data_IF_823856772137
#
_entry.id   IF_823856772137
#
_cell.length_a   1.000
_cell.length_b   1.000
_cell.length_c   1.000
_cell.angle_alpha   90.00
_cell.angle_beta   90.00
_cell.angle_gamma   90.00
#
_symmetry.space_group_name_H-M   'P 1'
#
loop_
_entity.id
_entity.type
_entity.pdbx_description
1 polymer ?
#
# COMPACT_ATOMS: atom_id res chain seq x y z
N UNK A 1 -18.10 -35.89 -39.13
CA UNK A 1 -16.89 -34.81 -40.32
C UNK A 1 -15.96 -34.51 -38.78
N UNK A 2 -14.76 -35.02 -39.24
CA UNK A 2 -13.75 -34.23 -38.28
C UNK A 2 -13.29 -33.01 -37.79
N UNK A 3 -13.32 -31.84 -36.87
CA UNK A 3 -12.96 -30.76 -36.40
C UNK A 3 -11.53 -30.69 -36.05
N UNK A 4 -10.32 -32.11 -36.00
CA UNK A 4 -9.46 -31.87 -35.93
C UNK A 4 -8.38 -31.45 -36.78
N UNK A 5 -8.70 -30.40 -37.55
CA UNK A 5 -7.93 -29.71 -38.70
C UNK A 5 -7.15 -28.18 -38.78
N UNK A 6 -7.43 -27.32 -37.41
CA UNK A 6 -6.73 -25.92 -37.60
C UNK A 6 -6.16 -25.91 -35.94
N UNK A 7 -4.97 -25.94 -35.84
CA UNK A 7 -3.92 -24.79 -36.18
C UNK A 7 -2.64 -25.88 -36.10
N UNK A 8 -1.68 -25.81 -36.89
CA UNK A 8 -0.40 -26.31 -36.34
C UNK A 8 0.67 -25.79 -37.53
N UNK A 9 0.55 -24.22 -36.79
CA UNK A 9 2.20 -23.37 -37.21
C UNK A 9 2.27 -21.99 -36.53
N UNK A 10 2.83 -22.49 -35.44
CA UNK A 10 3.76 -20.81 -35.38
C UNK A 10 4.73 -21.57 -33.44
N UNK A 11 5.59 -22.50 -33.98
CA UNK A 11 6.72 -22.50 -33.27
C UNK A 11 7.97 -21.82 -34.11
N UNK A 12 8.49 -20.94 -32.93
CA UNK A 12 9.80 -20.60 -34.16
C UNK A 12 9.80 -18.73 -32.96
N UNK A 13 10.21 -18.36 -31.86
CA UNK A 13 10.91 -17.31 -31.58
C UNK A 13 10.93 -17.27 -30.05
N UNK A 14 12.46 -18.48 -29.67
CA UNK A 14 12.72 -18.09 -28.07
C UNK A 14 14.17 -16.98 -28.20
N UNK A 15 14.49 -15.99 -27.75
CA UNK A 15 15.58 -15.87 -27.04
C UNK A 15 16.07 -16.41 -26.20
N UNK A 16 16.92 -17.37 -26.21
CA UNK A 16 17.53 -18.48 -25.01
C UNK A 16 18.74 -17.15 -24.55
N UNK A 17 18.90 -16.37 -23.42
CA UNK A 17 19.85 -15.76 -22.82
C UNK A 17 19.79 -15.75 -21.15
N UNK A 18 20.70 -17.20 -21.14
CA UNK A 18 21.62 -16.87 -19.47
C UNK A 18 21.59 -16.13 -18.36
N UNK A 19 21.58 -16.68 -17.85
CA UNK A 19 21.97 -16.23 -15.98
C UNK A 19 22.93 -15.12 -16.26
N UNK A 20 22.50 -14.15 -15.07
CA UNK A 20 23.78 -13.69 -14.82
C UNK A 20 22.90 -13.67 -13.17
N UNK A 21 24.12 -13.42 -12.53
CA UNK A 21 24.64 -13.02 -10.95
C UNK A 21 24.08 -11.76 -10.42
N UNK A 22 23.64 -11.80 -9.61
CA UNK A 22 24.13 -9.92 -8.52
C UNK A 22 25.28 -9.81 -8.06
N UNK A 23 25.26 -8.85 -8.58
CA UNK A 23 26.92 -8.21 -7.92
C UNK A 23 26.33 -7.76 -6.83
N UNK A 24 27.43 -7.95 -5.26
CA UNK A 24 27.74 -7.39 -4.40
C UNK A 24 27.86 -5.94 -4.16
N UNK A 25 27.68 -5.47 -2.98
CA UNK A 25 28.53 -4.26 -2.18
C UNK A 25 29.78 -4.28 -2.17
N UNK A 26 30.28 -3.33 -2.75
CA UNK A 26 31.72 -2.56 -2.11
C UNK A 26 31.75 -0.85 -2.94
N UNK A 27 31.85 0.47 -2.19
CA UNK A 27 32.61 0.63 -1.36
C UNK A 27 33.51 1.40 -1.88
N UNK A 28 33.10 2.69 -1.98
CA UNK A 28 34.59 3.52 -2.32
C UNK A 28 34.51 4.52 -1.06
N UNK A 29 35.66 4.83 -0.36
CA UNK A 29 36.16 5.61 0.38
C UNK A 29 37.89 6.10 -0.21
N UNK A 30 38.26 7.16 0.69
CA UNK A 30 39.45 8.25 0.72
C UNK A 30 39.81 9.07 -0.61
N UNK A 31 40.27 10.22 -0.22
CA UNK A 31 41.55 10.19 0.15
C UNK A 31 41.83 11.80 0.99
N UNK A 32 42.10 12.30 2.23
CA UNK A 32 43.17 13.40 2.72
C UNK A 32 42.52 14.95 2.61
N UNK A 33 42.98 15.96 3.52
CA UNK A 33 44.28 16.55 4.11
C UNK A 33 43.67 17.50 4.95
N UNK A 34 44.15 18.16 6.21
CA UNK A 34 45.21 17.30 7.09
C UNK A 34 45.45 17.97 8.59
N UNK A 35 46.01 17.35 9.48
CA UNK A 35 47.26 17.85 10.43
C UNK A 35 46.36 19.41 11.24
N UNK A 36 46.43 19.37 12.68
CA UNK A 36 46.88 19.86 13.71
C UNK A 36 47.14 19.24 14.83
N UNK A 37 48.02 18.63 15.48
CA UNK A 37 48.78 18.33 16.38
C UNK A 37 47.75 18.85 18.03
N UNK A 38 47.62 17.58 18.69
CA UNK A 38 47.95 17.55 20.47
C UNK A 38 47.11 18.69 21.28
N UNK A 39 46.64 18.09 22.21
CA UNK A 39 46.72 16.76 23.41
C UNK A 39 45.49 16.73 23.87
N UNK A 40 44.84 15.78 24.80
CA UNK A 40 45.38 14.44 25.43
C UNK A 40 44.45 14.03 25.33
N UNK A 41 44.44 12.57 26.28
CA UNK A 41 43.70 11.79 26.76
C UNK A 41 42.10 11.51 27.27
N UNK A 42 41.47 11.40 26.44
CA UNK A 42 40.88 9.92 27.31
C UNK A 42 39.33 9.43 26.62
N UNK A 43 39.30 8.01 26.47
CA UNK A 43 37.51 7.63 26.57
C UNK A 43 36.84 7.80 25.53
N UNK A 44 36.13 6.61 25.46
CA UNK A 44 34.88 6.58 24.61
C UNK A 44 34.16 6.96 23.71
N UNK A 45 33.98 6.65 22.24
CA UNK A 45 33.37 7.51 21.07
C UNK A 45 31.79 7.39 21.36
N UNK A 46 31.48 8.76 20.99
CA UNK A 46 30.34 9.44 21.23
C UNK A 46 29.23 8.98 19.71
N UNK A 47 28.44 8.02 19.72
CA UNK A 47 27.05 8.07 18.92
C UNK A 47 25.97 9.35 19.16
N UNK A 48 25.43 9.33 18.52
CA UNK A 48 24.31 10.44 19.25
C UNK A 48 23.64 9.25 20.11
N UNK A 49 23.08 9.90 21.27
CA UNK A 49 22.00 8.91 22.40
C UNK A 49 21.14 8.79 21.76
N UNK A 50 21.17 7.10 22.04
CA UNK A 50 19.37 6.73 21.78
C UNK A 50 18.41 7.94 22.45
N UNK A 51 17.32 8.04 21.48
CA UNK A 51 16.41 8.57 21.77
C UNK A 51 15.81 8.15 23.08
N UNK A 52 15.45 9.84 24.24
CA UNK A 52 14.95 8.84 25.80
C UNK A 52 13.90 8.06 25.82
N UNK A 53 13.98 7.07 25.93
CA UNK A 53 12.77 5.72 26.63
C UNK A 53 12.06 6.34 27.63
N UNK A 54 10.80 7.58 26.96
CA UNK A 54 9.82 7.82 27.99
C UNK A 54 8.88 6.63 28.40
N UNK A 55 9.01 6.31 29.80
CA UNK A 55 8.25 5.24 30.76
C UNK A 55 7.71 6.09 31.10
N UNK A 56 6.05 5.81 30.93
CA UNK A 56 5.13 6.71 31.57
C UNK A 56 5.35 7.90 31.03
N UNK A 57 4.01 7.72 29.56
CA UNK A 57 3.11 8.98 29.43
C UNK A 57 1.78 8.73 29.91
N UNK A 58 0.76 9.24 30.08
CA UNK A 58 -0.56 8.68 30.29
C UNK A 58 -1.34 9.11 28.91
N UNK A 59 -2.18 8.32 28.65
CA UNK A 59 -2.93 8.77 27.39
C UNK A 59 -3.30 9.39 27.17
N UNK A 60 -2.85 10.44 26.13
CA UNK A 60 -3.22 12.30 25.67
C UNK A 60 -4.14 12.01 24.86
N UNK A 61 -4.90 12.64 24.89
CA UNK A 61 -6.20 12.70 24.17
C UNK A 61 -5.25 13.28 22.63
N UNK A 62 -5.74 12.06 21.97
CA UNK A 62 -4.75 12.38 20.58
C UNK A 62 -5.71 13.10 19.54
N UNK A 63 -5.33 13.89 19.29
CA UNK A 63 -5.87 15.52 18.17
C UNK A 63 -4.82 15.16 17.05
N UNK A 64 -4.29 13.82 16.33
CA UNK A 64 -4.07 14.04 15.17
C UNK A 64 -4.21 12.68 14.19
N UNK A 65 -3.89 11.28 14.92
CA UNK A 65 -3.81 10.27 13.95
C UNK A 65 -5.14 9.87 13.81
N UNK A 66 -5.09 9.50 12.67
CA UNK A 66 -5.88 8.52 12.08
C UNK A 66 -6.26 7.59 13.24
N UNK A 67 -7.73 7.10 13.66
CA UNK A 67 -8.22 6.24 14.52
C UNK A 67 -8.47 4.80 13.65
N UNK A 68 -7.90 4.55 13.16
CA UNK A 68 -8.12 2.99 12.90
C UNK A 68 -7.59 2.25 14.05
N UNK A 69 -9.16 1.49 14.65
CA UNK A 69 -9.19 0.80 15.55
C UNK A 69 -8.94 -0.69 14.84
N UNK A 70 -8.57 -1.84 15.82
CA UNK A 70 -8.15 -3.13 14.83
C UNK A 70 -9.40 -3.65 14.59
N UNK A 71 -10.18 -3.09 14.63
CA UNK A 71 -11.93 -3.74 14.35
C UNK A 71 -11.92 -2.91 12.60
N UNK A 72 -11.33 -1.96 12.41
CA UNK A 72 -11.46 -1.40 11.09
C UNK A 72 -10.74 -1.92 10.08
N UNK A 73 -8.88 -2.21 10.95
CA UNK A 73 -8.16 -3.25 10.47
C UNK A 73 -8.79 -4.18 9.96
N UNK A 74 -9.51 -5.03 10.76
CA UNK A 74 -9.60 -6.54 10.28
C UNK A 74 -11.11 -6.39 9.23
N UNK A 75 -12.36 -5.59 9.11
CA UNK A 75 -13.08 -5.28 8.53
C UNK A 75 -12.56 -4.69 6.95
N UNK A 76 -11.30 -3.96 7.02
CA UNK A 76 -10.79 -3.77 5.71
C UNK A 76 -9.86 -4.76 4.89
N UNK A 77 -9.14 -5.41 5.51
CA UNK A 77 -8.62 -6.56 5.27
C UNK A 77 -9.12 -7.82 5.18
N UNK A 78 -9.62 -7.74 5.91
CA UNK A 78 -10.24 -9.32 5.86
C UNK A 78 -12.03 -9.64 5.73
N UNK A 79 -12.53 -8.28 6.06
CA UNK A 79 -14.15 -8.37 6.06
C UNK A 79 -14.62 -8.89 7.11
N UNK A 80 -15.97 -8.25 7.66
CA UNK A 80 -16.82 -8.73 9.00
C UNK A 80 -18.16 -8.93 7.98
N UNK A 81 -19.14 -9.21 9.33
CA UNK A 81 -20.33 -9.53 8.69
C UNK A 81 -21.35 -7.72 8.17
N UNK A 82 -20.49 -6.85 8.15
CA UNK A 82 -20.73 -5.74 7.28
C UNK A 82 -20.14 -5.23 6.00
N UNK A 83 -19.63 -7.06 5.67
CA UNK A 83 -18.82 -6.24 3.98
C UNK A 83 -17.17 -5.51 4.70
N UNK A 84 -16.67 -5.05 3.80
CA UNK A 84 -15.03 -4.62 3.70
C UNK A 84 -14.60 -5.72 2.86
N UNK A 85 -13.59 -6.26 3.45
CA UNK A 85 -12.39 -7.59 2.95
C UNK A 85 -11.88 -7.26 1.80
N UNK A 86 -10.80 -6.30 1.72
CA UNK A 86 -9.76 -5.55 0.65
C UNK A 86 -8.41 -6.31 0.82
N UNK A 87 -7.86 -7.04 1.10
CA UNK A 87 -7.07 -8.01 1.33
C UNK A 87 -7.08 -8.87 -0.01
N UNK A 88 -6.33 -9.30 -0.76
CA UNK A 88 -5.55 -9.68 -1.80
C UNK A 88 -6.09 -11.28 -1.63
N UNK A 89 -7.13 -12.04 -2.06
CA UNK A 89 -7.34 -13.14 -2.00
C UNK A 89 -8.48 -13.86 -1.02
N UNK A 90 -8.79 -12.34 -0.28
CA UNK A 90 -10.16 -12.84 0.21
C UNK A 90 -11.80 -13.30 -0.85
N UNK A 91 -11.54 -13.15 -1.68
CA UNK A 91 -12.28 -13.55 -3.01
C UNK A 91 -13.61 -13.26 -2.60
N UNK A 92 -14.31 -12.07 -1.79
CA UNK A 92 -15.43 -11.75 -1.84
C UNK A 92 -16.39 -11.09 -2.75
N UNK A 93 -17.52 -11.41 -3.19
CA UNK A 93 -17.89 -11.40 -4.58
C UNK A 93 -17.78 -9.75 -4.94
N UNK A 94 -17.65 -9.63 -6.16
CA UNK A 94 -17.62 -7.91 -6.70
C UNK A 94 -17.24 -7.23 -5.60
N UNK A 95 -16.55 -7.51 -5.13
CA UNK A 95 -15.33 -6.54 -4.38
C UNK A 95 -14.02 -6.29 -5.48
N UNK A 96 -13.16 -5.29 -5.23
CA UNK A 96 -12.03 -5.14 -5.45
C UNK A 96 -11.38 -5.48 -4.05
N UNK A 97 -9.74 -5.72 -4.63
CA UNK A 97 -8.79 -6.24 -3.81
C UNK A 97 -7.51 -5.41 -3.79
N UNK A 98 -6.69 -5.21 -3.25
CA UNK A 98 -5.46 -4.56 -2.83
C UNK A 98 -4.34 -5.30 -3.80
N UNK A 99 -3.36 -4.80 -4.42
CA UNK A 99 -2.57 -5.41 -5.14
C UNK A 99 -2.15 -7.29 -4.48
N UNK A 100 -1.84 -8.39 -5.05
CA UNK A 100 -1.36 -9.43 -4.73
C UNK A 100 0.02 -9.21 -4.04
N UNK A 101 0.76 -8.07 -4.39
CA UNK A 101 1.91 -7.93 -3.78
C UNK A 101 2.01 -6.78 -2.47
N UNK A 102 1.01 -6.23 -2.26
CA UNK A 102 0.78 -5.53 -0.66
C UNK A 102 0.07 -6.37 -0.03
N UNK A 103 1.09 -6.06 1.22
CA UNK A 103 0.97 -6.70 2.84
C UNK A 103 -0.26 -5.89 3.52
N UNK A 104 -0.50 -6.98 4.38
CA UNK A 104 -1.43 -6.13 5.36
C UNK A 104 -0.95 -4.76 5.77
N UNK A 105 0.01 -4.69 6.24
CA UNK A 105 0.59 -3.60 6.89
C UNK A 105 0.90 -2.37 5.81
N UNK A 106 1.48 -2.73 4.55
CA UNK A 106 1.80 -1.75 3.38
C UNK A 106 0.25 -1.06 3.26
N UNK A 107 -0.52 -1.97 3.07
CA UNK A 107 -2.32 -1.48 3.14
C UNK A 107 -2.81 -0.48 4.14
N UNK A 108 -2.27 -0.65 5.60
CA UNK A 108 -2.52 -0.25 6.59
C UNK A 108 -2.02 1.02 6.02
N UNK A 109 -0.58 1.11 6.34
CA UNK A 109 0.40 2.55 5.92
C UNK A 109 -0.23 3.07 4.42
N UNK A 110 -0.75 3.08 3.66
CA UNK A 110 -1.30 3.76 2.54
C UNK A 110 -2.61 3.82 2.71
N UNK A 111 -3.72 3.37 3.78
CA UNK A 111 -4.68 4.20 4.19
C UNK A 111 -4.49 5.20 5.44
N UNK A 112 -3.59 5.14 5.90
CA UNK A 112 -3.22 6.29 6.90
C UNK A 112 -2.38 7.62 6.20
N UNK A 113 -1.82 7.52 4.79
CA UNK A 113 -1.13 8.25 4.22
C UNK A 113 -2.13 8.90 2.95
N UNK A 114 -3.52 8.36 3.05
CA UNK A 114 -4.93 8.36 2.29
C UNK A 114 -5.61 9.20 3.19
N UNK A 115 -5.38 9.24 4.66
CA UNK A 115 -6.54 9.83 5.39
C UNK A 115 -5.28 11.12 5.65
N UNK A 116 -4.31 11.13 5.89
CA UNK A 116 -3.70 12.31 6.52
C UNK A 116 -3.28 13.42 5.65
N UNK A 117 -3.09 13.13 3.87
CA UNK A 117 -3.04 13.68 3.14
C UNK A 117 -3.76 13.45 1.64
N UNK A 118 -5.17 13.85 1.72
CA UNK A 118 -6.10 13.87 0.40
C UNK A 118 -5.53 14.17 -0.53
N UNK A 119 -5.76 13.69 -1.63
CA UNK A 119 -5.37 14.64 -2.34
C UNK A 119 -6.83 15.13 -3.33
N UNK A 120 -8.03 14.22 -2.75
CA UNK A 120 -9.61 14.86 -3.32
C UNK A 120 -10.01 14.66 -1.31
N UNK A 121 -11.17 15.35 -1.30
CA UNK A 121 -12.22 15.11 0.07
C UNK A 121 -13.91 15.48 -0.68
N UNK A 122 -14.45 14.18 -1.36
CA UNK A 122 -15.70 14.16 -1.46
C UNK A 122 -16.73 14.28 -0.32
N UNK A 123 -17.28 15.76 0.55
CA UNK A 123 -17.95 15.37 1.28
C UNK A 123 -19.20 15.38 1.08
N UNK A 124 -20.35 14.44 2.01
CA UNK A 124 -21.61 13.94 2.37
C UNK A 124 -21.89 14.48 3.70
N UNK A 125 -23.34 14.51 4.00
CA UNK A 125 -23.59 14.75 4.93
C UNK A 125 -23.67 14.09 5.92
N UNK A 126 -23.61 12.39 6.43
CA UNK A 126 -23.21 11.86 7.62
C UNK A 126 -21.48 11.03 7.76
N UNK A 127 -20.59 11.40 6.22
CA UNK A 127 -19.05 10.83 6.23
C UNK A 127 -18.73 11.73 5.18
N UNK A 128 -16.99 11.58 4.84
CA UNK A 128 -16.55 12.14 4.36
C UNK A 128 -16.07 10.74 3.70
N UNK A 129 -15.72 11.01 1.69
CA UNK A 129 -14.60 9.82 1.26
C UNK A 129 -13.68 10.87 0.75
N UNK A 130 -12.62 9.86 1.07
CA UNK A 130 -11.43 10.93 0.45
C UNK A 130 -10.30 9.96 0.03
N UNK A 131 -9.61 10.48 -0.89
CA UNK A 131 -9.03 9.98 -2.29
C UNK A 131 -7.74 10.25 -2.24
N UNK A 132 -6.35 9.14 -2.58
CA UNK A 132 -5.07 9.64 -3.04
C UNK A 132 -4.90 8.51 -4.00
N UNK A 133 -4.09 8.99 -4.52
CA UNK A 133 -2.95 7.93 -5.54
C UNK A 133 -1.88 7.15 -4.59
N UNK A 134 -1.56 5.96 -4.31
CA UNK A 134 -0.68 5.43 -3.72
C UNK A 134 0.07 4.43 -4.30
N UNK A 135 1.36 5.03 -4.83
CA UNK A 135 2.25 3.58 -5.48
C UNK A 135 1.78 3.19 -6.72
N UNK A 136 0.24 3.66 -7.46
CA UNK A 136 -0.14 3.43 -8.90
C UNK A 136 -1.29 3.39 -8.16
N UNK A 137 -2.33 3.22 -7.23
CA UNK A 137 -3.22 2.78 -6.64
C UNK A 137 -4.08 3.54 -6.18
N UNK A 138 -5.23 4.06 -7.17
CA UNK A 138 -6.05 4.91 -6.59
C UNK A 138 -6.96 4.26 -5.04
N UNK A 139 -6.91 4.85 -3.83
CA UNK A 139 -8.00 4.43 -2.77
C UNK A 139 -8.58 5.22 -2.21
N UNK A 140 -10.21 4.88 -1.92
CA UNK A 140 -10.96 5.59 -1.36
C UNK A 140 -10.61 5.23 0.21
N UNK A 141 -10.66 5.82 1.49
CA UNK A 141 -11.03 6.14 2.52
C UNK A 141 -12.70 7.04 2.93
N UNK A 142 -12.92 6.19 3.55
CA UNK A 142 -14.56 6.34 3.88
C UNK A 142 -14.29 6.96 5.78
N UNK A 143 -14.50 8.72 5.96
CA UNK A 143 -14.23 8.63 7.42
C UNK A 143 -15.75 9.53 8.05
N UNK A 144 -15.92 8.80 9.15
CA UNK A 144 -17.06 9.92 10.33
C UNK A 144 -16.54 11.51 9.97
N UNK A 145 -17.91 12.27 10.96
CA UNK A 145 -17.30 13.41 10.88
C UNK A 145 -16.75 13.86 12.19
N UNK A 146 -16.34 12.84 12.85
CA UNK A 146 -14.75 13.33 13.57
C UNK A 146 -13.84 12.80 13.58
N UNK A 147 -13.51 12.09 11.70
CA UNK A 147 -12.21 12.13 11.58
C UNK A 147 -11.79 10.49 11.72
N UNK A 148 -12.73 9.67 12.46
CA UNK A 148 -12.31 8.31 12.71
C UNK A 148 -12.48 7.81 11.18
N UNK A 149 -12.01 6.50 11.25
CA UNK A 149 -12.17 5.97 9.65
C UNK A 149 -12.95 4.63 9.97
N UNK A 150 -13.88 4.78 9.14
CA UNK A 150 -14.81 3.70 9.12
C UNK A 150 -14.44 2.57 7.83
N UNK A 151 -14.04 2.47 6.91
CA UNK A 151 -13.35 1.57 6.11
C UNK A 151 -12.76 2.17 4.65
N UNK A 152 -11.74 1.52 4.07
CA UNK A 152 -11.30 2.21 3.11
C UNK A 152 -10.98 0.62 2.16
N UNK A 153 -10.91 0.89 0.61
CA UNK A 153 -10.59 -0.40 -0.24
C UNK A 153 -9.74 0.75 -1.53
N UNK A 154 -9.29 -0.33 -2.71
CA UNK A 154 -8.54 0.21 -3.63
C UNK A 154 -9.86 0.48 -4.78
N UNK A 155 -10.42 1.73 -5.72
CA UNK A 155 -10.98 1.92 -6.65
C UNK A 155 -10.49 1.29 -7.80
N UNK A 156 -9.28 1.22 -8.14
CA UNK A 156 -8.43 1.04 -9.63
C UNK A 156 -7.07 1.60 -9.12
N UNK A 157 -6.04 0.84 -10.53
CA UNK A 157 -4.93 0.79 -10.39
C UNK A 157 -3.62 -0.23 -10.59
N UNK A 158 -2.70 -0.06 -10.58
CA UNK A 158 -1.48 -0.85 -10.63
C UNK A 158 -1.91 -2.18 -9.64
N UNK A 159 -2.30 -3.60 -10.08
CA UNK A 159 -2.22 -4.82 -9.38
C UNK A 159 -3.66 -4.99 -8.97
N UNK A 160 -4.54 -3.72 -9.05
CA UNK A 160 -6.19 -4.29 -8.07
C UNK A 160 -7.11 -4.77 -8.86
N UNK A 161 -7.87 -5.83 -8.32
CA UNK A 161 -7.98 -6.59 -9.03
C UNK A 161 -9.59 -6.84 -8.60
N UNK A 162 -10.83 -6.85 -9.40
CA UNK A 162 -12.30 -7.39 -9.22
C UNK A 162 -12.44 -8.18 -9.10
N UNK A 163 -13.04 -8.43 -8.25
CA UNK A 163 -13.67 -9.94 -7.88
C UNK A 163 -14.64 -10.26 -8.70
N UNK A 164 -15.26 -11.41 -8.80
CA UNK A 164 -16.18 -12.09 -9.99
C UNK A 164 -17.73 -12.17 -9.24
N UNK A 165 -18.65 -11.33 -9.39
CA UNK A 165 -20.32 -11.27 -9.10
C UNK A 165 -20.68 -12.93 -8.28
N UNK A 166 -20.22 -13.87 -9.15
CA UNK A 166 -21.04 -15.12 -8.62
C UNK A 166 -20.25 -15.93 -7.45
N UNK A 167 -18.64 -15.86 -7.23
CA UNK A 167 -17.87 -16.74 -6.45
C UNK A 167 -17.14 -15.82 -6.12
N UNK A 168 -16.45 -14.32 -7.05
CA UNK A 168 -15.19 -13.95 -6.12
C UNK A 168 -14.17 -14.21 -6.55
N UNK A 169 -13.58 -15.76 -7.08
CA UNK A 169 -12.68 -16.37 -7.46
C UNK A 169 -11.86 -16.19 -8.48
N UNK A 170 -12.91 -15.89 -9.68
CA UNK A 170 -12.57 -15.00 -10.97
C UNK A 170 -11.82 -13.78 -10.30
N UNK A 171 -10.96 -13.35 -11.00
CA UNK A 171 -10.03 -11.84 -10.94
C UNK A 171 -10.00 -11.51 -12.08
N UNK A 172 -10.74 -10.17 -12.30
CA UNK A 172 -10.54 -9.05 -13.25
C UNK A 172 -9.26 -7.73 -13.34
N UNK A 173 -8.48 -7.52 -14.04
CA UNK A 173 -7.57 -6.42 -13.46
C UNK A 173 -8.58 -4.92 -13.54
N UNK A 174 -8.36 -3.96 -12.65
CA UNK A 174 -9.00 -2.62 -12.74
C UNK A 174 -8.09 -1.55 -13.12
N UNK A 175 -7.75 -1.10 -14.36
CA UNK A 175 -6.93 -0.16 -14.86
C UNK A 175 -7.29 1.20 -14.03
N UNK A 176 -6.60 1.87 -13.77
CA UNK A 176 -6.53 2.94 -13.68
C UNK A 176 -6.90 4.09 -14.29
N UNK A 177 -8.06 4.63 -13.56
CA UNK A 177 -8.79 5.65 -14.48
C UNK A 177 -10.35 5.02 -14.42
N UNK A 178 -10.13 3.52 -14.79
CA UNK A 178 -11.56 3.12 -14.81
C UNK A 178 -12.70 3.15 -13.70
N UNK A 179 -12.67 3.87 -12.47
CA UNK A 179 -13.81 4.16 -11.44
C UNK A 179 -13.69 5.92 -11.65
N UNK A 180 -14.95 6.56 -12.40
CA UNK A 180 -15.00 7.81 -12.41
C UNK A 180 -14.87 8.56 -10.43
N UNK A 181 -13.98 9.22 -10.39
CA UNK A 181 -14.44 9.70 -8.58
C UNK A 181 -15.15 11.05 -9.46
N UNK A 182 -16.48 11.31 -8.26
CA UNK A 182 -17.16 12.36 -8.63
C UNK A 182 -16.12 14.11 -8.65
N UNK A 183 -16.40 14.91 -9.23
CA UNK A 183 -15.15 16.06 -9.25
C UNK A 183 -13.92 16.16 -9.69
N UNK A 184 -13.30 15.07 -9.83
CA UNK A 184 -12.41 14.49 -10.62
C UNK A 184 -12.27 14.25 -11.75
N UNK A 185 -11.42 15.18 -12.67
CA UNK A 185 -11.34 14.31 -14.21
C UNK A 185 -10.78 13.13 -14.29
N UNK A 186 -11.16 12.45 -15.53
CA UNK A 186 -10.11 11.35 -15.93
C UNK A 186 -8.79 11.39 -16.83
#
# INVERSE_FOLDING_TARGET
MDLKKIWKKSQKNTPDFAHTKAPALNAFRQVLSDTSTAETASGTGGGPPPPPRVSNLPASDDEGEPRISDRVRQHILQGDNRGGGHLYGTNIPNKTEFPETWDEDQIMNAVRRVHANPSHIERKANFDNVHCTIDGVRIQVRMNKRGDVITAHPLDGHGVMRNSKTDGRLKAPVPLGSVQIPGVPL
#
